data_IF_429926294984
#
_entry.id   IF_429926294984
#
_cell.length_a   1.000
_cell.length_b   1.000
_cell.length_c   1.000
_cell.angle_alpha   90.00
_cell.angle_beta   90.00
_cell.angle_gamma   90.00
#
_symmetry.space_group_name_H-M   'P 1'
#
loop_
_entity.id
_entity.type
_entity.pdbx_description
1 polymer ?
#
# COMPACT_ATOMS: atom_id res chain seq x y z
N UNK A 1 -56.06 -47.04 22.33
CA UNK A 1 -56.14 -46.41 23.11
C UNK A 1 -56.64 -45.26 21.92
N UNK A 2 -57.89 -44.63 21.80
CA UNK A 2 -58.94 -43.69 21.12
C UNK A 2 -58.90 -42.40 21.47
N UNK A 3 -57.61 -41.56 20.79
CA UNK A 3 -57.97 -39.90 21.61
C UNK A 3 -59.49 -39.61 21.24
N UNK A 4 -59.90 -38.81 22.23
CA UNK A 4 -61.61 -38.51 22.31
C UNK A 4 -61.29 -37.55 21.63
N UNK A 5 -62.74 -37.30 20.59
CA UNK A 5 -63.25 -36.37 19.47
C UNK A 5 -62.50 -34.97 20.36
N UNK A 6 -62.52 -34.27 21.34
CA UNK A 6 -62.10 -32.92 21.78
C UNK A 6 -60.39 -33.04 21.89
N UNK A 7 -60.04 -33.89 22.38
CA UNK A 7 -58.36 -34.36 22.19
C UNK A 7 -57.42 -34.06 20.77
N UNK A 8 -58.36 -34.56 19.76
CA UNK A 8 -57.76 -34.48 18.05
C UNK A 8 -58.36 -33.19 17.90
N UNK A 9 -59.47 -31.96 18.34
CA UNK A 9 -59.61 -31.07 18.19
C UNK A 9 -58.79 -30.16 18.53
N UNK A 10 -58.75 -30.69 19.72
CA UNK A 10 -57.06 -29.65 20.78
C UNK A 10 -55.96 -30.00 19.59
N UNK A 11 -55.38 -31.19 19.08
CA UNK A 11 -53.77 -31.51 18.88
C UNK A 11 -53.67 -30.58 17.34
N UNK A 12 -55.58 -30.71 16.31
CA UNK A 12 -55.69 -30.15 15.29
C UNK A 12 -55.30 -28.62 15.26
N UNK A 13 -55.97 -27.83 16.55
CA UNK A 13 -56.09 -26.42 16.62
C UNK A 13 -54.50 -26.12 16.77
N UNK A 14 -53.62 -26.46 17.83
CA UNK A 14 -52.49 -26.85 18.29
C UNK A 14 -51.48 -26.78 16.80
N UNK A 15 -51.62 -27.55 15.94
CA UNK A 15 -50.70 -27.92 14.63
C UNK A 15 -51.08 -26.64 13.90
N UNK A 16 -52.48 -26.12 13.49
CA UNK A 16 -52.21 -25.19 12.93
C UNK A 16 -51.93 -24.02 13.44
N UNK A 17 -51.84 -23.35 14.81
CA UNK A 17 -51.43 -22.65 15.34
C UNK A 17 -49.23 -22.35 15.36
N UNK A 18 -49.38 -23.34 15.28
CA UNK A 18 -47.73 -24.04 15.02
C UNK A 18 -47.23 -23.34 13.83
N UNK A 19 -48.35 -23.72 12.58
CA UNK A 19 -48.17 -23.43 11.24
C UNK A 19 -48.30 -22.18 10.87
N UNK A 20 -49.50 -21.10 11.69
CA UNK A 20 -49.12 -19.99 11.87
C UNK A 20 -48.14 -19.36 11.92
N UNK A 21 -47.63 -20.11 13.43
CA UNK A 21 -46.48 -19.06 13.80
C UNK A 21 -45.26 -19.28 13.23
N UNK A 22 -44.98 -20.50 12.53
CA UNK A 22 -44.04 -20.74 11.42
C UNK A 22 -44.17 -19.69 10.44
N UNK A 23 -45.34 -20.13 9.54
CA UNK A 23 -45.37 -18.90 8.61
C UNK A 23 -45.55 -17.19 8.79
N UNK A 24 -46.44 -16.92 9.76
CA UNK A 24 -45.99 -15.33 10.52
C UNK A 24 -44.92 -14.91 11.06
N UNK A 25 -43.98 -16.23 11.62
CA UNK A 25 -42.02 -15.65 11.87
C UNK A 25 -41.55 -15.79 10.98
N UNK A 26 -42.11 -16.80 9.59
CA UNK A 26 -41.06 -16.91 8.19
C UNK A 26 -41.20 -15.55 7.80
N UNK A 27 -42.79 -15.29 7.31
CA UNK A 27 -42.99 -13.45 6.89
C UNK A 27 -42.59 -12.43 7.79
N UNK A 28 -42.35 -12.32 9.05
CA UNK A 28 -42.16 -11.30 9.88
C UNK A 28 -40.12 -11.43 9.60
N UNK A 29 -39.82 -12.53 9.66
CA UNK A 29 -38.64 -12.61 9.26
C UNK A 29 -38.16 -11.94 8.35
N UNK A 30 -38.40 -12.74 6.93
CA UNK A 30 -38.08 -12.24 5.82
C UNK A 30 -38.67 -10.88 5.83
N UNK A 31 -39.67 -9.72 5.85
CA UNK A 31 -39.92 -8.55 5.59
C UNK A 31 -39.58 -8.08 6.70
N UNK A 32 -38.89 -8.16 8.38
CA UNK A 32 -38.28 -6.96 8.95
C UNK A 32 -36.84 -7.22 9.10
N UNK A 33 -35.96 -8.83 8.76
CA UNK A 33 -34.46 -8.22 8.83
C UNK A 33 -34.07 -8.80 7.21
N UNK A 34 -34.53 -9.71 6.36
CA UNK A 34 -33.89 -10.47 4.98
C UNK A 34 -33.86 -9.05 3.80
N UNK A 35 -35.06 -8.04 4.30
CA UNK A 35 -34.84 -7.08 3.55
C UNK A 35 -34.71 -5.54 3.99
N UNK A 36 -33.53 -5.62 5.13
CA UNK A 36 -32.57 -4.79 6.12
C UNK A 36 -31.30 -4.50 4.62
N UNK A 37 -30.95 -2.92 5.17
CA UNK A 37 -29.65 -2.50 4.73
C UNK A 37 -28.21 -3.75 5.40
N UNK A 38 -28.68 -4.14 6.71
CA UNK A 38 -27.48 -5.02 8.03
C UNK A 38 -27.72 -6.08 7.73
N UNK A 39 -29.36 -6.85 6.58
CA UNK A 39 -28.75 -7.95 6.13
C UNK A 39 -28.28 -8.34 4.62
N UNK A 40 -28.12 -7.02 4.09
CA UNK A 40 -27.46 -7.10 2.82
C UNK A 40 -25.68 -7.47 2.87
N UNK A 41 -25.54 -6.19 4.22
CA UNK A 41 -24.35 -6.26 4.35
C UNK A 41 -23.40 -7.68 4.97
N UNK A 42 -24.57 -7.86 5.85
CA UNK A 42 -23.83 -9.22 6.12
C UNK A 42 -23.90 -10.41 4.90
N UNK A 43 -24.98 -10.29 4.13
CA UNK A 43 -24.86 -11.79 3.03
C UNK A 43 -23.68 -11.07 1.99
N UNK A 44 -23.42 -9.35 1.77
CA UNK A 44 -22.28 -9.48 1.59
C UNK A 44 -20.72 -9.86 2.02
N UNK A 45 -20.68 -9.85 3.05
CA UNK A 45 -19.46 -10.30 3.80
C UNK A 45 -19.29 -11.98 3.79
N UNK A 46 -20.79 -12.68 3.87
CA UNK A 46 -20.81 -14.10 3.95
C UNK A 46 -20.77 -14.58 2.64
N UNK A 47 -21.11 -14.33 1.63
CA UNK A 47 -20.55 -14.37 -0.29
C UNK A 47 -18.98 -14.17 -0.28
N UNK A 48 -18.30 -13.16 0.09
CA UNK A 48 -17.14 -13.27 -0.15
C UNK A 48 -16.02 -14.24 0.66
N UNK A 49 -17.13 -14.61 1.86
CA UNK A 49 -16.07 -15.57 2.93
C UNK A 49 -16.91 -17.02 1.80
N UNK A 50 -17.46 -17.30 1.62
CA UNK A 50 -17.63 -18.76 0.73
C UNK A 50 -18.04 -18.47 -0.71
N UNK A 51 -17.17 -17.56 -1.13
CA UNK A 51 -16.39 -17.25 -2.72
C UNK A 51 -17.67 -17.54 -3.06
N UNK A 52 -18.31 -17.02 -2.92
CA UNK A 52 -20.49 -16.56 -3.52
C UNK A 52 -20.22 -15.52 -4.67
N UNK A 53 -20.01 -15.31 -6.16
CA UNK A 53 -19.92 -14.31 -6.67
C UNK A 53 -21.07 -13.55 -7.30
N UNK A 54 -22.05 -15.19 -7.29
CA UNK A 54 -23.13 -15.09 -7.88
C UNK A 54 -24.11 -14.13 -6.58
N UNK A 55 -23.79 -14.53 -5.66
CA UNK A 55 -24.91 -14.00 -4.21
C UNK A 55 -24.30 -12.33 -4.52
N UNK A 56 -22.76 -12.08 -3.82
CA UNK A 56 -22.39 -10.89 -3.84
C UNK A 56 -22.67 -9.89 -5.20
N UNK A 57 -22.94 -10.61 -6.04
CA UNK A 57 -23.82 -9.77 -7.08
C UNK A 57 -25.09 -9.06 -7.12
N UNK A 58 -25.74 -9.88 -6.59
CA UNK A 58 -26.67 -9.44 -6.35
C UNK A 58 -27.27 -8.28 -5.04
N UNK A 59 -26.30 -8.39 -4.35
CA UNK A 59 -26.69 -7.39 -3.38
C UNK A 59 -25.43 -5.99 -3.56
N UNK A 60 -24.51 -6.40 -4.35
CA UNK A 60 -23.42 -5.17 -5.16
C UNK A 60 -23.83 -4.88 -6.76
N UNK A 61 -23.95 -3.49 -6.50
CA UNK A 61 -23.66 -3.00 -7.65
C UNK A 61 -22.36 -2.58 -8.80
N UNK A 62 -21.67 -3.77 -8.99
CA UNK A 62 -20.36 -4.02 -9.23
C UNK A 62 -19.85 -2.79 -10.29
N UNK A 63 -20.62 -2.33 -10.79
CA UNK A 63 -20.38 -1.40 -12.02
C UNK A 63 -20.29 0.21 -11.60
N UNK A 64 -21.16 0.10 -10.93
CA UNK A 64 -21.17 1.71 -9.91
C UNK A 64 -20.36 2.01 -9.22
N UNK A 65 -20.11 0.82 -8.50
CA UNK A 65 -19.45 0.98 -7.48
C UNK A 65 -17.82 0.84 -7.43
N UNK A 66 -17.57 -0.16 -8.49
CA UNK A 66 -16.11 0.16 -9.19
C UNK A 66 -15.94 1.44 -10.50
N UNK A 67 -16.77 1.53 -10.92
CA UNK A 67 -16.65 3.09 -11.50
C UNK A 67 -16.67 4.16 -11.09
N UNK A 68 -17.29 4.66 -9.60
CA UNK A 68 -17.34 5.25 -8.84
C UNK A 68 -15.66 5.65 -8.08
N UNK A 69 -15.52 4.27 -7.58
CA UNK A 69 -14.05 4.32 -6.97
C UNK A 69 -12.87 4.64 -7.95
N UNK A 70 -12.95 4.25 -9.19
CA UNK A 70 -11.88 4.64 -10.97
C UNK A 70 -12.39 6.10 -10.68
N UNK A 71 -13.11 6.60 -10.93
CA UNK A 71 -13.15 8.10 -11.07
C UNK A 71 -12.61 8.77 -9.99
N UNK A 72 -13.06 8.20 -8.77
CA UNK A 72 -12.20 9.29 -7.41
C UNK A 72 -10.56 8.72 -7.75
N UNK A 73 -10.40 7.65 -7.64
CA UNK A 73 -9.19 7.20 -7.90
C UNK A 73 -7.68 8.11 -8.69
N UNK A 74 -8.75 7.99 -10.26
CA UNK A 74 -7.83 9.13 -11.40
C UNK A 74 -7.96 10.71 -10.74
N UNK A 75 -9.29 11.23 -10.37
CA UNK A 75 -9.14 12.77 -10.13
C UNK A 75 -8.02 12.89 -8.96
N UNK A 76 -8.18 12.19 -8.16
CA UNK A 76 -7.16 12.17 -6.43
C UNK A 76 -5.76 12.13 -7.32
N UNK A 77 -5.24 11.26 -8.05
CA UNK A 77 -4.13 11.10 -8.67
C UNK A 77 -3.88 12.90 -9.58
N UNK A 78 -4.62 13.38 -10.28
CA UNK A 78 -4.67 14.17 -10.88
C UNK A 78 -4.28 15.32 -10.06
N UNK A 79 -5.34 15.78 -8.79
CA UNK A 79 -5.14 16.76 -8.08
C UNK A 79 -3.97 17.01 -7.07
N UNK A 80 -3.15 15.23 -7.08
CA UNK A 80 -2.18 15.25 -6.18
C UNK A 80 -1.32 16.26 -6.95
N UNK A 81 -0.96 16.11 -8.43
CA UNK A 81 0.27 16.81 -9.06
C UNK A 81 -0.11 18.35 -9.29
N UNK A 82 0.01 19.17 -8.09
CA UNK A 82 -0.09 20.66 -7.77
C UNK A 82 0.37 21.56 -9.12
N UNK A 83 1.66 21.08 -8.98
CA UNK A 83 2.75 21.46 -9.80
C UNK A 83 2.98 21.39 -11.50
N UNK A 84 1.97 21.13 -12.11
CA UNK A 84 2.19 20.69 -12.82
C UNK A 84 1.55 21.69 -14.16
N UNK A 85 2.13 22.23 -15.38
CA UNK A 85 1.68 23.23 -15.74
C UNK A 85 0.28 22.73 -16.83
N UNK A 86 -0.56 23.99 -17.45
CA UNK A 86 -2.27 23.57 -17.38
C UNK A 86 -2.02 22.43 -18.72
N UNK A 87 -1.12 22.79 -19.47
CA UNK A 87 -1.04 21.87 -21.08
C UNK A 87 -0.57 20.51 -20.31
N UNK A 88 0.12 20.05 -19.32
CA UNK A 88 0.60 18.69 -18.85
C UNK A 88 -0.76 18.57 -18.19
N UNK A 89 -1.45 19.20 -17.18
CA UNK A 89 -3.12 18.47 -16.65
C UNK A 89 -3.96 18.15 -17.68
N UNK A 90 -4.02 19.05 -18.86
CA UNK A 90 -4.87 18.52 -20.14
C UNK A 90 -4.85 17.55 -20.58
N UNK A 91 -3.23 17.07 -20.81
CA UNK A 91 -2.71 15.45 -21.29
C UNK A 91 -3.11 14.40 -20.58
N UNK A 92 -2.53 14.54 -19.02
CA UNK A 92 -3.39 13.73 -18.08
C UNK A 92 -4.62 13.48 -18.03
N UNK A 93 -5.86 14.34 -17.93
CA UNK A 93 -6.78 14.29 -18.12
C UNK A 93 -7.49 13.43 -19.39
N UNK A 94 -6.57 13.75 -20.58
CA UNK A 94 -6.76 12.94 -21.69
C UNK A 94 -6.83 11.47 -21.81
N UNK A 95 -4.82 11.22 -20.92
CA UNK A 95 -4.85 9.87 -20.31
C UNK A 95 -5.71 9.24 -19.50
N UNK A 96 -6.17 9.62 -18.71
CA UNK A 96 -7.16 9.62 -17.75
C UNK A 96 -8.41 8.63 -18.29
N UNK A 97 -9.43 10.24 -18.78
CA UNK A 97 -10.38 9.72 -20.35
C UNK A 97 -9.92 8.48 -20.40
N UNK A 98 -8.64 8.58 -21.89
CA UNK A 98 -8.55 6.75 -22.61
C UNK A 98 -8.05 5.69 -21.89
N UNK A 99 -7.40 5.83 -20.35
CA UNK A 99 -7.91 4.48 -19.81
C UNK A 99 -8.56 4.23 -18.83
N UNK A 100 -9.92 5.25 -18.03
CA UNK A 100 -10.76 4.61 -17.56
C UNK A 100 -11.65 3.55 -18.09
N UNK A 101 -12.06 3.07 -18.75
CA UNK A 101 -12.53 1.65 -19.38
C UNK A 101 -11.82 0.62 -19.41
N UNK A 102 -10.47 0.87 -19.66
CA UNK A 102 -9.92 -0.27 -19.31
C UNK A 102 -9.16 -0.44 -17.99
N UNK A 103 -9.39 0.17 -16.67
CA UNK A 103 -8.78 0.42 -15.40
C UNK A 103 -10.42 -0.21 -14.97
N UNK A 104 -11.43 0.46 -15.17
CA UNK A 104 -12.53 -0.04 -14.51
C UNK A 104 -12.81 -1.50 -14.89
N UNK A 105 -12.84 -1.96 -16.45
CA UNK A 105 -12.93 -3.53 -16.70
C UNK A 105 -12.08 -4.58 -15.41
N UNK A 106 -10.56 -4.33 -15.59
CA UNK A 106 -9.62 -4.73 -14.84
C UNK A 106 -9.87 -5.30 -13.27
N UNK A 107 -10.52 -3.74 -12.78
CA UNK A 107 -10.69 -3.72 -11.57
C UNK A 107 -12.14 -4.26 -11.41
N UNK A 108 -13.15 -4.61 -11.82
CA UNK A 108 -14.06 -5.75 -12.11
C UNK A 108 -13.71 -7.08 -11.99
N UNK A 109 -12.83 -7.09 -12.79
CA UNK A 109 -12.33 -8.51 -13.22
C UNK A 109 -11.96 -9.16 -11.99
N UNK A 110 -10.81 -8.00 -11.39
CA UNK A 110 -9.68 -8.47 -9.95
C UNK A 110 -10.97 -8.46 -9.00
N UNK A 111 -12.11 -7.96 -8.82
CA UNK A 111 -13.02 -8.11 -7.75
C UNK A 111 -13.43 -9.15 -7.72
N UNK A 112 -14.14 -9.79 -8.92
CA UNK A 112 -15.03 -10.88 -9.17
C UNK A 112 -13.97 -12.12 -8.67
N UNK A 113 -12.75 -11.48 -9.09
CA UNK A 113 -11.40 -12.57 -8.73
C UNK A 113 -10.95 -13.07 -6.89
N UNK A 114 -11.26 -11.80 -7.02
CA UNK A 114 -11.20 -11.89 -5.31
C UNK A 114 -12.51 -12.19 -4.27
N UNK A 115 -13.37 -12.13 -5.04
CA UNK A 115 -14.49 -12.84 -4.36
C UNK A 115 -14.55 -14.25 -4.62
N UNK A 116 -13.97 -14.62 -5.92
CA UNK A 116 -13.85 -16.33 -5.54
C UNK A 116 -13.04 -17.00 -5.70
N UNK A 117 -11.77 -16.33 -5.30
CA UNK A 117 -10.47 -17.31 -4.57
C UNK A 117 -10.11 -16.75 -3.69
N UNK A 118 -10.47 -15.16 -2.96
CA UNK A 118 -10.31 -14.79 -1.48
C UNK A 118 -8.34 -14.15 -2.06
N UNK A 119 -8.08 -14.52 -3.56
CA UNK A 119 -7.05 -13.65 -3.50
C UNK A 119 -6.97 -12.45 -5.04
N UNK A 120 -6.75 -11.41 -4.38
CA UNK A 120 -6.65 -10.69 -6.12
C UNK A 120 -5.58 -11.30 -6.93
N UNK A 121 -6.39 -11.60 -8.47
CA UNK A 121 -5.51 -11.75 -9.74
C UNK A 121 -6.41 -10.92 -9.89
N UNK A 122 -5.24 -9.40 -10.65
CA UNK A 122 -5.95 -8.97 -11.95
C UNK A 122 -6.32 -9.86 -13.10
N UNK A 123 -7.08 -10.01 -13.93
CA UNK A 123 -6.95 -10.91 -15.41
C UNK A 123 -6.21 -9.78 -15.64
N UNK A 124 -5.39 -10.75 -16.98
CA UNK A 124 -4.40 -10.26 -18.07
C UNK A 124 -4.18 -8.63 -18.15
N UNK A 125 -2.91 -8.50 -18.06
CA UNK A 125 -2.39 -7.03 -18.54
C UNK A 125 -3.19 -7.32 -20.16
N UNK A 126 -3.96 -6.14 -20.22
CA UNK A 126 -4.77 -6.07 -21.38
C UNK A 126 -3.42 -4.98 -22.36
N UNK A 127 -2.09 -5.17 -23.17
CA UNK A 127 -1.64 -4.64 -23.87
C UNK A 127 -2.73 -4.23 -24.28
N UNK A 128 -2.95 -2.72 -24.79
CA UNK A 128 -3.50 -2.17 -25.72
C UNK A 128 -3.13 -1.68 -26.71
N UNK A 129 -3.44 -1.55 -27.93
CA UNK A 129 -2.87 -1.48 -29.29
C UNK A 129 -1.57 -0.57 -29.64
N UNK A 130 -1.37 0.12 -28.61
CA UNK A 130 -0.28 0.78 -28.76
C UNK A 130 1.00 0.77 -27.67
N UNK A 131 0.58 -0.33 -26.79
CA UNK A 131 2.10 -1.26 -26.15
C UNK A 131 2.30 -0.44 -24.85
N UNK A 132 1.57 0.34 -24.19
CA UNK A 132 1.03 0.92 -22.51
C UNK A 132 0.93 -0.36 -21.84
N UNK A 133 1.32 -0.80 -21.25
CA UNK A 133 1.33 -1.39 -19.94
C UNK A 133 0.35 -1.23 -19.21
N UNK A 134 -0.76 -0.76 -18.77
CA UNK A 134 -1.44 -1.07 -17.63
C UNK A 134 -1.58 -1.67 -16.65
N UNK A 135 -0.52 -1.78 -15.86
CA UNK A 135 -0.41 -2.98 -14.41
C UNK A 135 -1.57 -2.25 -13.52
N UNK A 136 -2.71 -3.12 -13.75
CA UNK A 136 -4.03 -2.93 -12.59
C UNK A 136 -3.50 -3.16 -11.28
N UNK A 137 -2.38 -4.32 -10.92
CA UNK A 137 -1.94 -4.32 -9.81
C UNK A 137 -1.23 -3.42 -9.33
N UNK A 138 -0.72 -2.71 -10.21
CA UNK A 138 0.23 -1.56 -9.64
C UNK A 138 -0.75 -0.47 -9.16
N UNK A 139 -2.09 -0.60 -10.05
CA UNK A 139 -2.99 0.45 -9.84
C UNK A 139 -3.45 0.47 -8.28
N UNK A 140 -3.72 -0.96 -7.98
CA UNK A 140 -4.68 -1.49 -6.69
C UNK A 140 -3.43 -0.50 -5.60
N UNK A 141 -2.13 -1.44 -6.03
CA UNK A 141 -0.81 -0.90 -4.39
C UNK A 141 -0.85 0.70 -4.71
N UNK A 142 -1.07 1.23 -5.37
CA UNK A 142 -0.98 2.51 -5.12
C UNK A 142 -2.20 3.25 -4.58
N UNK A 143 -3.12 2.56 -4.83
CA UNK A 143 -4.72 3.04 -4.39
C UNK A 143 -4.64 2.98 -2.85
N UNK A 144 -3.84 1.71 -2.30
CA UNK A 144 -3.68 0.98 -0.89
C UNK A 144 -4.93 0.51 -0.34
N UNK A 145 -5.43 -0.19 -1.62
CA UNK A 145 -6.82 -0.94 -1.37
C UNK A 145 -6.18 -2.58 -1.09
N UNK A 146 -4.95 -3.03 -0.96
CA UNK A 146 -4.47 -4.16 -0.94
C UNK A 146 -4.09 -4.29 0.63
N UNK A 147 -3.61 -3.28 0.88
CA UNK A 147 -3.69 -3.25 2.61
C UNK A 147 -4.10 -3.02 3.46
N UNK A 148 -5.69 -3.40 3.17
CA UNK A 148 -7.43 -2.58 4.40
C UNK A 148 -7.20 -3.65 5.32
N UNK A 149 -7.46 -3.90 6.27
CA UNK A 149 -8.02 -4.99 7.50
C UNK A 149 -9.41 -4.27 7.37
N UNK A 150 -10.38 -4.91 7.30
CA UNK A 150 -11.76 -5.14 7.89
C UNK A 150 -12.05 -5.14 9.19
N UNK A 151 -12.12 -4.22 9.95
CA UNK A 151 -13.00 -3.52 11.26
C UNK A 151 -14.02 -4.07 11.68
N UNK A 152 -15.12 -3.92 11.48
CA UNK A 152 -16.64 -4.01 11.00
C UNK A 152 -17.36 -2.79 10.54
N UNK A 153 -18.96 -2.98 10.65
CA UNK A 153 -19.58 -1.78 10.76
C UNK A 153 -19.85 -1.15 12.10
N UNK A 154 -19.49 0.37 11.49
CA UNK A 154 -19.58 1.70 12.46
C UNK A 154 -21.06 1.98 12.79
N UNK A 155 -21.62 2.29 11.74
CA UNK A 155 -22.98 2.78 11.27
C UNK A 155 -24.00 2.42 10.52
N UNK A 156 -25.19 2.23 10.78
CA UNK A 156 -26.07 2.14 9.48
C UNK A 156 -27.29 2.98 9.94
N UNK A 157 -27.39 3.89 8.43
CA UNK A 157 -28.24 5.11 8.70
C UNK A 157 -29.57 5.23 7.86
N UNK A 158 -30.74 4.63 8.19
CA UNK A 158 -31.39 4.20 6.59
C UNK A 158 -32.66 5.61 7.11
N UNK A 159 -32.80 5.29 5.47
CA UNK A 159 -33.96 6.76 5.10
C UNK A 159 -35.38 6.23 4.78
N UNK A 160 -36.01 5.61 5.08
CA UNK A 160 -37.17 4.48 4.41
C UNK A 160 -37.66 5.02 3.73
N UNK A 161 -38.00 6.56 3.63
CA UNK A 161 -38.79 7.44 2.79
C UNK A 161 -37.98 7.68 1.38
N UNK A 162 -37.14 7.42 1.73
CA UNK A 162 -36.25 7.36 -0.42
C UNK A 162 -35.97 6.03 -0.68
N UNK A 163 -36.22 4.99 0.28
CA UNK A 163 -35.36 3.65 0.52
C UNK A 163 -34.07 3.90 -0.22
N UNK A 164 -33.64 4.72 0.96
CA UNK A 164 -31.62 5.09 0.74
C UNK A 164 -31.44 4.39 1.96
N UNK A 165 -29.95 4.06 2.13
CA UNK A 165 -29.07 4.11 3.19
C UNK A 165 -28.06 4.26 3.20
N UNK A 166 -27.25 4.77 4.72
CA UNK A 166 -25.84 4.64 4.68
C UNK A 166 -24.91 4.10 5.42
N UNK A 167 -24.06 3.41 5.56
CA UNK A 167 -23.61 2.59 5.94
C UNK A 167 -22.03 2.75 6.31
N UNK A 168 -21.76 2.72 7.56
CA UNK A 168 -20.06 3.00 7.47
C UNK A 168 -19.05 1.79 7.33
N UNK A 169 -18.21 1.25 6.93
CA UNK A 169 -17.34 0.45 6.74
C UNK A 169 -15.92 0.85 7.52
N UNK A 170 -15.72 0.17 8.74
CA UNK A 170 -14.70 0.67 9.42
C UNK A 170 -13.86 -0.53 9.01
N UNK A 171 -11.92 0.18 8.62
CA UNK A 171 -11.38 -0.62 7.58
C UNK A 171 -10.29 0.29 8.67
N UNK A 172 -8.86 -0.27 8.59
CA UNK A 172 -7.63 -0.02 9.04
C UNK A 172 -6.50 -0.19 7.51
N UNK A 173 -5.91 0.95 7.37
CA UNK A 173 -5.08 1.19 5.86
C UNK A 173 -3.64 0.53 6.80
N UNK A 174 -3.02 -0.43 6.68
CA UNK A 174 -1.75 -0.87 6.84
C UNK A 174 -0.61 -0.35 6.78
N UNK A 175 -0.41 0.55 5.40
CA UNK A 175 0.78 1.40 5.17
C UNK A 175 0.85 2.33 6.58
N UNK A 176 -0.06 3.20 6.55
CA UNK A 176 -0.34 4.04 7.48
C UNK A 176 -0.54 4.63 8.62
N UNK A 177 -1.03 3.27 9.49
CA UNK A 177 -1.35 2.53 10.17
C UNK A 177 -2.45 3.48 11.35
N UNK A 178 -3.54 4.39 10.51
CA UNK A 178 -4.60 4.74 10.38
C UNK A 178 -5.76 4.12 10.37
N UNK A 179 -7.11 4.02 11.25
CA UNK A 179 -8.37 3.55 10.93
C UNK A 179 -8.77 4.93 9.81
N UNK A 180 -9.64 4.07 9.01
CA UNK A 180 -10.96 5.08 7.98
C UNK A 180 -12.51 4.26 8.13
N UNK A 181 -13.31 5.16 8.05
CA UNK A 181 -14.13 4.96 7.76
C UNK A 181 -15.05 5.04 6.44
N UNK A 182 -15.02 4.01 5.37
CA UNK A 182 -15.96 4.19 4.07
C UNK A 182 -17.22 4.86 4.37
N UNK A 183 -18.02 5.23 3.68
CA UNK A 183 -19.40 5.69 3.39
C UNK A 183 -19.69 5.05 1.84
N UNK A 184 -20.45 4.25 2.80
CA UNK A 184 -21.40 3.15 1.58
C UNK A 184 -22.59 3.42 1.02
N UNK A 185 -23.46 3.88 0.27
CA UNK A 185 -24.62 4.19 -0.06
C UNK A 185 -25.18 2.63 -0.94
N UNK A 186 -26.84 2.29 -0.03
CA UNK A 186 -27.31 1.39 -0.60
C UNK A 186 -28.43 2.15 -0.86
N UNK A 187 -29.32 1.02 -1.74
CA UNK A 187 -30.60 1.42 -2.70
C UNK A 187 -31.48 0.53 -1.83
N UNK A 188 -32.93 0.82 -1.74
CA UNK A 188 -33.74 -0.62 -1.81
C UNK A 188 -34.22 -0.45 -3.24
N UNK A 189 -34.17 -1.95 -3.77
CA UNK A 189 -34.94 -2.61 -5.02
C UNK A 189 -36.22 -2.50 -5.19
N UNK A 190 -36.85 -2.81 -6.30
CA UNK A 190 -38.17 -3.06 -6.50
C UNK A 190 -38.70 -4.52 -5.66
N UNK A 191 -37.78 -4.78 -5.69
CA UNK A 191 -38.29 -6.27 -5.02
C UNK A 191 -38.37 -6.29 -3.49
N UNK A 192 -37.71 -4.91 -2.91
CA UNK A 192 -37.78 -4.90 -1.15
C UNK A 192 -36.09 -4.96 -0.52
N UNK A 193 -35.16 -5.90 -2.19
CA UNK A 193 -33.51 -5.99 -1.19
C UNK A 193 -32.89 -4.82 -1.05
N UNK A 194 -32.06 -4.52 -0.42
CA UNK A 194 -30.92 -3.33 -0.64
C UNK A 194 -29.80 -3.92 -1.58
N UNK A 195 -29.76 -2.70 -2.28
CA UNK A 195 -28.14 -3.42 -2.74
C UNK A 195 -27.44 -2.00 -2.69
N UNK A 196 -25.93 -2.50 -2.71
CA UNK A 196 -24.81 -1.05 -2.70
C UNK A 196 -24.63 -0.93 -3.61
N UNK A 197 -24.59 0.12 -3.97
CA UNK A 197 -24.45 1.49 -5.68
C UNK A 197 -23.35 2.34 -5.35
N UNK A 198 -22.92 2.58 -4.44
CA UNK A 198 -21.69 3.23 -4.36
C UNK A 198 -20.42 3.48 -3.42
N UNK A 199 -19.43 4.05 -3.26
CA UNK A 199 -18.64 4.38 -2.19
C UNK A 199 -18.46 5.68 -2.14
N UNK A 200 -18.74 6.28 -1.15
CA UNK A 200 -18.95 8.13 -1.20
C UNK A 200 -17.83 9.02 -0.94
N UNK A 201 -17.17 8.42 -0.38
CA UNK A 201 -15.86 9.19 0.27
C UNK A 201 -14.71 8.81 -0.41
N UNK A 202 -14.40 7.66 -1.00
CA UNK A 202 -13.13 6.89 -2.14
C UNK A 202 -12.38 8.11 -2.01
N UNK A 203 -12.61 9.44 -2.57
CA UNK A 203 -11.26 10.14 -2.58
C UNK A 203 -10.88 11.08 -1.47
N UNK A 204 -11.52 11.31 -0.21
CA UNK A 204 -11.09 11.01 1.30
C UNK A 204 -10.16 10.30 1.32
N UNK A 205 -10.64 9.19 1.67
CA UNK A 205 -9.66 7.94 1.80
C UNK A 205 -8.11 8.11 1.07
N UNK A 206 -7.96 8.08 -0.20
CA UNK A 206 -6.84 8.58 -1.36
C UNK A 206 -6.29 10.09 -0.43
N UNK A 207 -7.01 10.73 -0.02
CA UNK A 207 -6.28 12.11 0.68
C UNK A 207 -5.45 11.64 1.55
N UNK A 208 -6.17 10.99 2.41
CA UNK A 208 -6.36 10.29 4.07
C UNK A 208 -4.39 9.43 3.78
N UNK A 209 -4.81 8.86 2.80
CA UNK A 209 -3.27 7.78 2.43
C UNK A 209 -1.98 8.60 2.03
N UNK A 210 -2.17 9.78 0.68
CA UNK A 210 -1.71 10.34 0.81
C UNK A 210 -0.89 11.15 1.89
N UNK A 211 -1.81 12.08 2.23
CA UNK A 211 -1.10 13.05 3.60
C UNK A 211 -0.68 11.50 4.67
N UNK A 212 -0.55 11.09 4.85
CA UNK A 212 -0.18 9.62 5.76
C UNK A 212 1.24 8.97 5.24
N UNK A 213 1.29 8.79 3.99
CA UNK A 213 2.03 8.72 3.28
C UNK A 213 3.59 9.60 3.20
N UNK A 214 3.17 11.07 2.51
CA UNK A 214 3.83 12.07 3.33
C UNK A 214 4.49 12.30 4.81
N UNK A 215 3.44 12.15 5.96
CA UNK A 215 4.10 12.19 7.06
C UNK A 215 4.77 11.00 7.18
N UNK A 216 5.04 9.60 6.78
CA UNK A 216 5.60 8.76 7.07
C UNK A 216 7.44 9.11 6.29
N UNK A 217 7.20 9.60 5.52
CA UNK A 217 8.37 10.06 4.34
C UNK A 217 9.07 11.05 5.13
N UNK A 218 8.34 11.88 5.35
CA UNK A 218 9.00 12.92 5.89
C UNK A 218 9.45 12.52 6.87
N UNK A 219 8.66 12.19 8.27
CA UNK A 219 9.76 11.44 9.32
C UNK A 219 10.69 10.54 9.26
N UNK A 220 10.92 9.73 8.02
CA UNK A 220 11.92 9.02 8.08
C UNK A 220 13.15 9.31 6.89
N UNK A 221 13.06 10.73 6.24
CA UNK A 221 13.96 11.48 5.87
C UNK A 221 14.74 12.25 6.86
N UNK A 222 14.06 12.47 8.06
CA UNK A 222 14.43 13.46 9.41
C UNK A 222 15.13 12.33 9.97
N UNK A 223 14.58 10.84 10.11
CA UNK A 223 15.25 10.59 11.31
C UNK A 223 16.66 10.12 10.46
N UNK A 224 16.56 9.62 9.42
CA UNK A 224 18.22 8.97 8.43
C UNK A 224 18.74 10.29 8.06
N UNK A 225 17.94 11.57 7.56
CA UNK A 225 19.09 13.02 8.10
C UNK A 225 20.19 12.66 9.02
N UNK A 226 19.43 12.53 10.41
CA UNK A 226 20.25 12.76 11.75
C UNK A 226 21.61 11.95 11.41
N UNK A 227 21.09 10.32 11.12
CA UNK A 227 22.13 9.33 10.84
C UNK A 227 23.56 9.47 10.71
N UNK A 228 22.91 10.17 9.15
CA UNK A 228 23.38 10.03 8.04
C UNK A 228 25.07 11.53 8.40
N UNK A 229 23.96 12.77 9.16
CA UNK A 229 24.89 13.64 9.39
C UNK A 229 25.99 13.17 10.48
N UNK A 230 25.54 12.83 11.33
CA UNK A 230 26.27 12.24 12.47
C UNK A 230 27.68 11.25 12.38
N UNK A 231 27.38 10.71 11.48
CA UNK A 231 28.39 9.44 11.12
C UNK A 231 29.18 10.48 9.80
N UNK A 232 28.46 11.62 8.73
CA UNK A 232 29.05 11.53 7.63
C UNK A 232 30.47 12.72 8.76
N UNK A 233 30.15 13.41 9.74
CA UNK A 233 30.81 13.85 10.09
C UNK A 233 32.27 13.36 10.44
N UNK A 234 32.55 12.37 11.21
CA UNK A 234 33.07 11.61 11.24
C UNK A 234 33.63 10.49 10.22
N UNK A 235 33.01 10.40 9.58
CA UNK A 235 33.65 9.58 8.19
C UNK A 235 34.62 10.51 7.24
N UNK A 236 34.05 11.88 7.37
CA UNK A 236 34.99 12.62 6.38
C UNK A 236 36.27 13.42 7.36
N UNK A 237 36.16 13.95 8.27
CA UNK A 237 37.29 13.66 9.40
C UNK A 237 37.96 12.13 9.44
N UNK A 238 37.95 11.76 9.10
CA UNK A 238 38.92 10.09 9.32
C UNK A 238 39.69 9.87 7.84
N UNK A 239 38.57 10.27 6.84
CA UNK A 239 38.77 10.35 5.48
C UNK A 239 39.82 11.21 4.76
N UNK A 240 39.46 12.27 5.24
CA UNK A 240 40.24 13.65 5.44
C UNK A 240 42.12 13.39 6.02
N UNK A 241 42.36 12.66 7.08
CA UNK A 241 43.05 12.19 7.80
C UNK A 241 43.92 11.15 7.14
N UNK A 242 42.91 10.39 6.29
CA UNK A 242 43.95 9.53 6.10
C UNK A 242 44.25 9.67 4.04
N UNK A 243 43.54 10.65 3.37
CA UNK A 243 44.23 11.44 2.63
C UNK A 243 45.63 12.09 2.67
N UNK A 244 45.34 12.98 3.58
CA UNK A 244 46.40 13.84 4.54
C UNK A 244 48.28 12.81 4.76
N UNK A 245 47.53 11.84 5.36
CA UNK A 245 48.65 10.63 5.52
C UNK A 245 48.84 9.77 4.15
N UNK A 246 48.42 9.83 2.94
CA UNK A 246 48.65 9.37 1.80
C UNK A 246 49.09 10.38 1.04
N UNK A 247 49.50 11.57 1.09
CA UNK A 247 50.06 12.92 0.39
C UNK A 247 51.34 13.24 1.23
N UNK A 248 51.53 12.77 2.87
CA UNK A 248 52.79 12.93 3.37
C UNK A 248 53.40 11.85 3.37
N UNK A 249 52.93 10.24 3.37
CA UNK A 249 54.09 9.78 3.12
C UNK A 249 54.15 8.71 1.89
N UNK A 250 55.10 7.58 1.71
CA UNK A 250 55.13 6.89 0.68
C UNK A 250 54.81 5.60 0.57
N UNK A 251 54.24 5.38 -0.41
CA UNK A 251 53.25 3.92 -0.45
C UNK A 251 54.21 3.12 -0.44
N UNK A 252 55.43 3.48 -1.11
CA UNK A 252 56.83 2.61 -0.92
C UNK A 252 56.97 1.83 0.64
N UNK A 253 56.96 2.75 1.46
CA UNK A 253 57.33 2.48 2.83
C UNK A 253 56.39 1.44 3.64
N UNK A 254 56.98 0.33 4.18
CA UNK A 254 55.96 -0.64 4.76
C UNK A 254 55.35 -0.14 6.13
N UNK A 255 55.96 1.22 6.73
CA UNK A 255 55.61 1.41 7.67
C UNK A 255 54.17 2.52 7.34
N UNK A 256 54.21 2.85 6.65
CA UNK A 256 53.21 3.95 6.08
C UNK A 256 51.64 3.43 5.52
N UNK A 257 52.06 2.34 4.91
CA UNK A 257 51.51 1.10 4.51
C UNK A 257 50.39 0.53 5.31
N UNK A 258 51.10 -0.19 6.87
CA UNK A 258 50.41 -0.34 7.77
C UNK A 258 49.46 0.70 8.91
N UNK A 259 50.48 1.68 8.72
CA UNK A 259 49.59 2.83 9.87
C UNK A 259 48.44 3.11 8.91
N UNK A 260 48.30 3.48 7.27
CA UNK A 260 47.07 3.61 6.73
C UNK A 260 46.06 2.49 7.03
N UNK A 261 46.51 0.98 6.78
CA UNK A 261 45.92 0.37 6.69
C UNK A 261 44.68 0.38 8.04
N UNK A 262 45.60 0.47 9.23
CA UNK A 262 45.13 0.13 10.66
C UNK A 262 44.26 1.41 10.90
N UNK A 263 44.44 2.86 10.06
CA UNK A 263 43.33 4.03 10.20
C UNK A 263 42.18 3.69 9.50
N UNK A 264 41.96 2.55 8.20
CA UNK A 264 40.63 2.07 7.61
C UNK A 264 40.41 1.07 8.41
N UNK A 265 41.03 0.12 9.22
CA UNK A 265 40.38 -0.95 9.91
C UNK A 265 39.77 -0.38 11.33
N UNK A 266 40.51 0.54 12.12
CA UNK A 266 40.18 0.87 12.92
C UNK A 266 39.44 2.07 13.42
N UNK A 267 39.01 3.22 12.34
CA UNK A 267 38.53 4.31 12.77
C UNK A 267 37.08 4.41 11.08
N UNK A 268 37.72 3.85 10.14
CA UNK A 268 37.07 4.11 9.13
C UNK A 268 35.87 2.53 8.69
N UNK A 269 36.19 1.95 9.12
CA UNK A 269 35.37 0.25 8.94
C UNK A 269 34.43 0.08 9.35
N UNK A 270 34.59 0.67 11.05
CA UNK A 270 33.96 0.33 12.24
C UNK A 270 32.34 2.02 11.96
N UNK A 271 32.91 2.62 12.01
CA UNK A 271 32.08 3.93 11.23
C UNK A 271 31.06 3.66 10.39
N UNK A 272 31.66 3.31 9.11
CA UNK A 272 30.90 2.90 8.11
C UNK A 272 29.55 1.86 8.54
N UNK A 273 30.13 0.70 9.18
CA UNK A 273 29.28 -0.78 9.71
C UNK A 273 28.60 0.27 10.65
N UNK A 274 28.67 1.02 11.83
CA UNK A 274 27.96 1.69 12.41
C UNK A 274 26.72 2.32 11.31
N UNK A 275 27.36 3.04 10.74
CA UNK A 275 25.67 3.82 9.77
C UNK A 275 25.01 2.48 8.83
N UNK A 276 25.82 1.58 8.81
CA UNK A 276 24.89 0.69 8.04
C UNK A 276 23.92 -0.18 8.77
N UNK A 277 23.98 -0.28 9.93
CA UNK A 277 23.65 -1.08 11.33
C UNK A 277 22.71 0.21 11.61
N UNK A 278 22.78 1.82 11.44
CA UNK A 278 21.89 2.82 12.10
C UNK A 278 20.70 2.90 10.87
N UNK A 279 21.18 2.71 10.10
CA UNK A 279 20.21 2.86 8.91
C UNK A 279 19.11 1.37 8.55
N UNK A 280 19.68 0.23 9.13
CA UNK A 280 18.93 -0.26 9.04
C UNK A 280 18.06 -1.23 9.73
N UNK A 281 18.06 -0.43 10.98
CA UNK A 281 16.92 -0.15 12.27
C UNK A 281 16.01 1.14 12.19
N UNK A 282 16.16 1.56 11.25
CA UNK A 282 15.13 2.41 10.29
C UNK A 282 14.06 2.03 9.81
N UNK A 283 12.50 2.20 11.05
CA UNK A 283 11.55 1.56 9.80
C UNK A 283 11.02 2.31 8.71
N UNK A 284 11.32 1.86 7.28
CA UNK A 284 11.08 2.15 5.71
C UNK A 284 10.12 2.00 5.41
N UNK A 285 9.29 3.32 5.37
CA UNK A 285 7.99 3.03 4.63
C UNK A 285 8.14 2.71 3.35
N UNK A 286 6.83 2.14 2.53
CA UNK A 286 6.99 1.84 1.39
C UNK A 286 7.73 2.82 0.06
N UNK A 287 6.64 4.34 0.38
CA UNK A 287 7.37 5.54 -0.48
C UNK A 287 9.11 5.06 -0.61
N UNK A 288 9.24 4.96 0.80
CA UNK A 288 10.75 5.30 0.95
C UNK A 288 12.01 4.22 0.22
N UNK A 289 11.38 3.41 0.06
CA UNK A 289 12.44 1.61 -0.25
C UNK A 289 13.50 1.79 -1.15
N UNK A 290 13.10 2.37 -2.33
CA UNK A 290 13.70 2.68 -3.14
C UNK A 290 15.06 3.90 -2.90
N UNK A 291 14.92 4.51 -1.59
CA UNK A 291 15.72 5.55 -1.11
C UNK A 291 16.61 4.80 -0.32
N UNK A 292 15.92 4.06 0.48
CA UNK A 292 16.46 3.22 1.66
C UNK A 292 17.74 2.18 1.19
N UNK A 293 17.05 1.48 0.21
CA UNK A 293 17.70 0.74 -0.79
C UNK A 293 19.21 1.36 -1.57
N UNK A 294 19.22 2.42 -1.66
CA UNK A 294 20.18 2.90 -2.54
C UNK A 294 21.40 3.27 -1.45
N UNK A 295 20.52 4.01 -0.33
CA UNK A 295 21.93 4.33 0.82
C UNK A 295 22.32 2.88 1.48
N UNK A 296 21.26 2.00 1.58
CA UNK A 296 22.50 1.05 2.14
C UNK A 296 23.48 0.23 1.14
N UNK A 297 22.90 0.06 -0.06
CA UNK A 297 24.16 -0.39 -1.14
C UNK A 297 25.12 0.64 -1.39
N UNK A 298 25.16 1.93 -1.04
CA UNK A 298 26.12 2.97 -1.13
C UNK A 298 26.73 2.68 -0.09
N UNK A 299 26.55 2.35 1.36
CA UNK A 299 27.54 2.40 2.27
C UNK A 299 27.85 0.38 2.21
N UNK A 300 27.28 -0.27 1.89
CA UNK A 300 27.80 -1.65 1.31
C UNK A 300 29.25 -1.82 0.05
N UNK A 301 28.86 -0.76 -0.31
CA UNK A 301 29.68 -0.64 -1.96
C UNK A 301 31.43 0.29 -1.24
N UNK A 302 30.94 1.11 -0.01
CA UNK A 302 32.17 1.87 0.46
C UNK A 302 32.79 1.07 1.71
N UNK A 303 31.94 0.07 2.04
CA UNK A 303 32.90 -1.12 3.38
C UNK A 303 33.80 -1.63 2.54
N UNK A 304 33.22 -2.49 1.16
CA UNK A 304 33.67 -3.20 0.49
C UNK A 304 35.16 -2.49 -0.30
N UNK A 305 34.89 -1.28 -0.67
CA UNK A 305 35.84 0.25 -0.93
C UNK A 305 37.19 -0.16 -0.25
N UNK A 306 36.71 0.19 1.23
CA UNK A 306 37.94 0.14 1.97
C UNK A 306 38.34 -1.18 2.47
N UNK A 307 37.55 -2.34 3.17
CA UNK A 307 37.89 -3.49 2.91
C UNK A 307 38.98 -4.17 1.90
N UNK A 308 38.70 -3.59 0.55
CA UNK A 308 39.57 -4.21 -0.26
C UNK A 308 40.67 -3.28 -0.44
N UNK A 309 40.60 -1.94 -0.06
CA UNK A 309 42.18 -0.77 -0.25
C UNK A 309 42.94 -1.35 0.91
N UNK A 310 42.51 -1.79 2.00
CA UNK A 310 43.07 -1.86 3.16
C UNK A 310 44.10 -3.43 2.94
N UNK A 311 43.25 -4.87 2.06
CA UNK A 311 44.09 -5.87 1.47
C UNK A 311 45.00 -5.68 0.53
N UNK A 312 44.67 -4.39 -0.39
CA UNK A 312 46.20 -3.85 -1.41
C UNK A 312 46.93 -3.10 -1.05
N UNK A 313 47.15 -2.66 0.24
CA UNK A 313 48.27 -1.98 1.32
C UNK A 313 48.89 -2.80 1.55
N UNK A 314 48.71 -3.94 1.80
CA UNK A 314 49.23 -5.17 1.98
C UNK A 314 50.01 -6.37 1.32
N UNK A 315 48.79 -6.36 0.24
CA UNK A 315 49.76 -7.23 -1.03
C UNK A 315 50.18 -6.54 -2.03
N UNK A 316 49.67 -5.43 -2.39
CA UNK A 316 50.18 -4.54 -3.80
C UNK A 316 49.58 -5.27 -5.05
N UNK A 317 48.55 -6.33 -4.98
CA UNK A 317 47.41 -6.79 -6.11
C UNK A 317 46.99 -5.50 -6.68
N UNK A 318 47.19 -5.38 -8.29
CA UNK A 318 46.87 -4.34 -8.79
C UNK A 318 44.96 -4.79 -9.43
N UNK A 319 44.79 -6.29 -9.55
CA UNK A 319 43.44 -6.81 -9.42
C UNK A 319 42.82 -6.38 -8.03
N UNK A 320 42.96 -6.37 -6.62
CA UNK A 320 42.85 -6.25 -5.54
C UNK A 320 42.12 -4.49 -5.99
N UNK A 321 43.02 -3.60 -6.64
CA UNK A 321 43.10 -2.35 -5.72
C UNK A 321 41.93 -1.66 -7.03
N UNK A 322 41.68 -2.37 -8.48
CA UNK A 322 40.77 -2.52 -9.80
C UNK A 322 39.58 -2.74 -8.93
N UNK A 323 39.22 -3.79 -8.12
CA UNK A 323 37.96 -3.89 -7.47
C UNK A 323 37.76 -2.93 -6.26
N UNK A 324 38.52 -2.74 -5.63
CA UNK A 324 38.30 -1.62 -4.71
C UNK A 324 37.82 -0.22 -5.59
N UNK A 325 38.44 0.05 -6.79
CA UNK A 325 38.01 1.32 -7.05
C UNK A 325 36.69 1.29 -8.09
N UNK A 326 36.00 0.23 -8.29
CA UNK A 326 34.98 0.11 -8.62
C UNK A 326 33.61 -0.24 -8.04
N UNK A 327 34.13 -0.38 -6.47
CA UNK A 327 33.75 -0.43 -5.35
C UNK A 327 33.48 0.90 -5.34
N UNK A 328 34.08 1.85 -4.96
CA UNK A 328 33.93 3.30 -5.00
C UNK A 328 33.38 3.86 -5.61
N UNK A 329 33.40 3.50 -7.19
CA UNK A 329 32.39 4.10 -8.24
C UNK A 329 31.03 3.71 -7.88
N UNK A 330 30.45 2.68 -7.36
CA UNK A 330 29.49 2.52 -7.21
C UNK A 330 29.00 2.79 -6.11
N UNK A 331 29.63 3.10 -4.72
CA UNK A 331 29.36 3.56 -3.81
C UNK A 331 28.93 5.75 -4.19
N UNK A 332 29.74 6.05 -5.22
CA UNK A 332 29.27 7.56 -5.38
C UNK A 332 28.06 7.39 -6.93
N UNK A 333 28.08 6.68 -6.81
CA UNK A 333 26.84 6.49 -7.97
C UNK A 333 25.63 6.50 -6.96
N UNK A 334 25.56 5.36 -6.27
CA UNK A 334 24.62 4.78 -5.84
C UNK A 334 24.26 6.20 -4.58
N UNK A 335 24.90 7.03 -3.95
CA UNK A 335 25.25 8.59 -3.36
C UNK A 335 24.36 9.71 -3.54
N UNK A 336 24.74 9.32 -4.97
CA UNK A 336 24.22 10.47 -6.06
C UNK A 336 23.25 10.12 -6.23
N UNK A 337 22.28 9.33 -6.85
CA UNK A 337 21.39 8.57 -6.77
C UNK A 337 20.31 8.87 -5.55
N UNK A 338 20.71 8.73 -4.45
CA UNK A 338 20.14 8.70 -3.36
C UNK A 338 20.39 10.44 -2.92
N UNK A 339 20.67 11.29 -3.23
CA UNK A 339 20.65 12.71 -2.91
C UNK A 339 19.64 13.31 -4.05
N UNK A 340 19.55 12.95 -5.46
CA UNK A 340 18.71 12.93 -5.96
C UNK A 340 17.40 13.21 -5.71
N UNK A 341 17.01 11.57 -5.73
CA UNK A 341 15.87 10.93 -5.21
C UNK A 341 15.16 11.77 -3.43
N UNK A 342 16.15 11.67 -2.87
CA UNK A 342 15.91 12.67 -1.69
C UNK A 342 15.38 14.40 -1.91
N UNK A 343 16.32 14.91 -2.63
CA UNK A 343 15.83 16.26 -3.24
C UNK A 343 14.49 16.24 -3.92
N UNK A 344 14.18 15.18 -4.54
CA UNK A 344 12.40 14.88 -5.59
C UNK A 344 11.65 14.23 -4.42
N UNK A 345 11.70 13.76 -3.55
CA UNK A 345 10.90 13.48 -2.42
C UNK A 345 10.68 14.83 -1.62
N UNK A 346 11.53 15.57 -1.44
CA UNK A 346 11.93 16.66 -0.26
C UNK A 346 10.87 17.92 -1.41
N UNK A 347 10.92 17.61 -2.57
CA UNK A 347 9.87 19.06 -3.16
C UNK A 347 8.15 18.60 -3.54
N UNK A 348 8.19 16.91 -3.21
CA UNK A 348 7.09 16.62 -3.60
C UNK A 348 5.74 16.80 -2.18
N UNK A 349 6.97 16.79 -0.74
CA UNK A 349 6.35 16.67 0.53
C UNK A 349 6.04 18.22 1.19
N UNK A 350 6.39 19.62 0.37
CA UNK A 350 6.17 20.55 0.68
C UNK A 350 5.18 21.30 -0.26
#
# INVERSE_FOLDING_TARGET
MVLSMRTKLKIFAAAILLVLVVIGGGLAYFNFYVKTPEYTLKVIQESIQNHDVDEFNKYVNVDNVVAGVTNNMLDGIIASQTNLPEEAKVAMNSLATMFKAPIVASLQEGLNNYVKTGSWQSGNTTADAQGAMINSDMILEQSGLTDLTFEGIDYINTNEDNGTAEAGIKVTQSEINQPFVFKVSLEEQADGYWKVDSVDNFADFIKALEDGRKEFIKDYLSQTALIIIDKEKILTENEANLNAALNLGTLGSSQTRTDLKNDIENKILPQLKELQEALQSVEVPKSAETLHNLRLKACESKIAYYQDYAKWLDNKDIKTLREATDNLKKAKTMEYEANLLTKRIEGQIK
#
